data_IF_572758192924
#
_entry.id   IF_572758192924
#
_cell.length_a   1.000
_cell.length_b   1.000
_cell.length_c   1.000
_cell.angle_alpha   90.00
_cell.angle_beta   90.00
_cell.angle_gamma   90.00
#
_symmetry.space_group_name_H-M   'P 1'
#
loop_
_entity.id
_entity.type
_entity.pdbx_description
1 polymer ?
#
# COMPACT_ATOMS: atom_id res chain seq x y z
N UNK A 1 -27.98 37.11 12.44
CA UNK A 1 -27.57 37.22 11.25
C UNK A 1 -27.70 35.97 10.58
N UNK A 2 -28.76 35.43 10.11
CA UNK A 2 -28.62 34.15 9.35
C UNK A 2 -28.15 34.08 7.77
N UNK A 3 -27.08 33.84 7.57
CA UNK A 3 -26.71 34.02 6.30
C UNK A 3 -26.87 32.65 5.39
N UNK A 4 -28.23 32.80 4.55
CA UNK A 4 -28.60 31.93 3.42
C UNK A 4 -27.69 31.50 2.64
N UNK A 5 -27.01 30.32 2.40
CA UNK A 5 -26.08 29.88 1.50
C UNK A 5 -26.99 29.82 0.19
N UNK A 6 -26.65 30.25 -1.04
CA UNK A 6 -27.23 30.13 -1.91
C UNK A 6 -26.54 28.88 -2.71
N UNK A 7 -27.57 27.68 -2.64
CA UNK A 7 -27.67 26.56 -3.14
C UNK A 7 -27.51 26.94 -4.86
N UNK A 8 -26.46 27.22 -4.99
CA UNK A 8 -26.75 27.22 -6.51
C UNK A 8 -26.97 25.25 -7.27
N UNK A 9 -28.17 25.20 -8.01
CA UNK A 9 -28.34 24.53 -8.99
C UNK A 9 -26.78 23.63 -9.63
N UNK A 10 -26.41 22.75 -9.17
CA UNK A 10 -25.36 22.36 -10.30
C UNK A 10 -25.64 22.77 -11.87
N UNK A 11 -24.44 23.46 -12.48
CA UNK A 11 -25.04 23.55 -13.89
C UNK A 11 -25.38 22.30 -14.81
N UNK A 12 -26.42 22.27 -15.78
CA UNK A 12 -26.23 20.82 -16.59
C UNK A 12 -25.33 20.75 -16.95
N UNK A 13 -24.61 18.87 -16.97
CA UNK A 13 -23.67 18.85 -17.43
C UNK A 13 -23.72 18.82 -19.45
N UNK A 14 -22.77 19.86 -20.06
CA UNK A 14 -23.21 20.00 -21.29
C UNK A 14 -21.88 19.88 -21.73
N UNK A 15 -21.81 20.03 -23.35
CA UNK A 15 -20.96 19.82 -24.18
C UNK A 15 -19.83 21.00 -23.66
N UNK A 16 -20.19 22.30 -23.78
CA UNK A 16 -19.60 23.78 -23.13
C UNK A 16 -19.28 23.42 -21.99
N UNK A 17 -19.73 23.24 -21.10
CA UNK A 17 -18.86 22.87 -19.73
C UNK A 17 -18.00 21.83 -19.68
N UNK A 18 -18.21 20.93 -20.53
CA UNK A 18 -17.32 19.31 -19.97
C UNK A 18 -15.64 20.06 -21.17
N UNK A 19 -15.85 20.63 -22.24
CA UNK A 19 -14.98 20.91 -22.88
C UNK A 19 -13.85 22.52 -21.98
N UNK A 20 -14.43 22.54 -21.21
CA UNK A 20 -14.22 24.00 -19.97
C UNK A 20 -13.41 23.28 -19.04
N UNK A 21 -14.28 22.11 -18.81
CA UNK A 21 -13.27 21.51 -17.32
C UNK A 21 -13.03 20.19 -17.38
N UNK A 22 -12.80 19.91 -18.15
CA UNK A 22 -11.99 18.06 -18.49
C UNK A 22 -11.32 18.28 -20.29
N UNK A 23 -10.81 16.39 -19.91
CA UNK A 23 -9.83 17.18 -21.51
C UNK A 23 -10.74 16.56 -22.82
N UNK A 24 -11.74 16.38 -22.36
CA UNK A 24 -13.06 15.53 -23.43
C UNK A 24 -13.52 16.47 -23.88
N UNK A 25 -13.96 16.77 -25.00
CA UNK A 25 -14.90 17.87 -25.90
C UNK A 25 -16.64 17.49 -25.54
N UNK A 26 -17.22 16.25 -25.39
CA UNK A 26 -18.35 15.92 -25.16
C UNK A 26 -18.56 15.09 -24.06
N UNK A 27 -20.13 15.64 -23.58
CA UNK A 27 -20.64 14.67 -22.70
C UNK A 27 -21.03 13.45 -22.53
N UNK A 28 -20.61 12.32 -24.29
CA UNK A 28 -20.87 11.07 -24.47
C UNK A 28 -19.11 10.39 -24.13
N UNK A 29 -18.06 11.51 -24.51
CA UNK A 29 -16.52 10.91 -24.38
C UNK A 29 -16.31 10.91 -22.90
N UNK A 30 -16.86 11.94 -22.22
CA UNK A 30 -17.15 12.14 -20.64
C UNK A 30 -17.32 11.16 -19.92
N UNK A 31 -18.77 10.65 -20.17
CA UNK A 31 -19.60 9.68 -20.01
C UNK A 31 -18.55 8.55 -20.25
N UNK A 32 -18.40 8.05 -21.24
CA UNK A 32 -17.31 6.93 -21.39
C UNK A 32 -16.21 6.55 -20.78
N UNK A 33 -15.67 7.49 -20.53
CA UNK A 33 -14.50 7.78 -19.95
C UNK A 33 -14.52 7.47 -18.59
N UNK A 34 -15.40 8.34 -18.03
CA UNK A 34 -15.71 7.83 -16.52
C UNK A 34 -16.72 6.39 -16.39
N UNK A 35 -17.50 6.08 -17.03
CA UNK A 35 -17.79 4.67 -16.96
C UNK A 35 -16.20 3.32 -17.25
N UNK A 36 -15.52 3.85 -17.84
CA UNK A 36 -14.61 2.81 -18.11
C UNK A 36 -13.96 3.15 -16.71
N UNK A 37 -13.78 4.05 -16.27
CA UNK A 37 -12.68 4.24 -14.61
C UNK A 37 -13.19 3.67 -13.63
N UNK A 38 -14.37 3.85 -13.75
CA UNK A 38 -15.51 3.22 -12.51
C UNK A 38 -14.92 1.12 -12.69
N UNK A 39 -15.70 0.96 -13.89
CA UNK A 39 -15.83 -0.61 -14.33
C UNK A 39 -13.86 -0.90 -14.20
N UNK A 40 -12.78 -0.24 -14.43
CA UNK A 40 -11.76 -0.57 -14.14
C UNK A 40 -11.06 -0.59 -12.31
N UNK A 41 -11.50 0.21 -11.69
CA UNK A 41 -12.25 0.54 -10.49
C UNK A 41 -12.84 -0.76 -9.89
N UNK A 42 -13.97 -0.93 -10.26
CA UNK A 42 -14.48 -2.31 -9.57
C UNK A 42 -13.84 -3.34 -9.96
N UNK A 43 -12.89 -3.79 -10.83
CA UNK A 43 -12.40 -4.74 -11.15
C UNK A 43 -11.10 -5.17 -10.65
N UNK A 44 -10.55 -3.73 -10.19
CA UNK A 44 -8.92 -3.37 -9.31
C UNK A 44 -9.72 -3.71 -7.70
N UNK A 45 -10.96 -3.47 -6.97
CA UNK A 45 -11.15 -3.72 -6.04
C UNK A 45 -11.73 -4.86 -5.79
N UNK A 46 -12.34 -5.88 -6.59
CA UNK A 46 -12.73 -7.08 -6.53
C UNK A 46 -11.46 -8.14 -6.84
N UNK A 47 -10.45 -7.90 -7.92
CA UNK A 47 -8.99 -8.56 -7.61
C UNK A 47 -8.43 -8.67 -6.20
N UNK A 48 -8.54 -7.06 -5.91
CA UNK A 48 -7.96 -6.77 -4.55
C UNK A 48 -8.46 -7.55 -3.44
N UNK A 49 -9.49 -7.50 -3.13
CA UNK A 49 -10.48 -8.00 -2.04
C UNK A 49 -10.01 -9.67 -2.65
N UNK A 50 -9.84 -10.29 -3.78
CA UNK A 50 -9.52 -11.85 -4.17
C UNK A 50 -8.41 -11.91 -2.93
N UNK A 51 -7.22 -11.49 -3.52
CA UNK A 51 -6.16 -11.39 -2.88
C UNK A 51 -6.03 -11.14 -1.42
N UNK A 52 -6.07 -10.94 -0.91
CA UNK A 52 -6.89 -10.12 0.47
C UNK A 52 -7.34 -11.25 1.10
N UNK A 53 -8.38 -11.57 0.80
CA UNK A 53 -9.24 -12.96 1.34
C UNK A 53 -8.66 -14.19 0.98
N UNK A 54 -7.70 -14.76 0.27
CA UNK A 54 -6.81 -15.49 -0.26
C UNK A 54 -5.53 -15.88 0.57
N UNK A 55 -4.85 -14.62 0.81
CA UNK A 55 -4.03 -14.24 1.99
C UNK A 55 -3.96 -14.67 2.87
N UNK A 56 -5.27 -14.45 3.63
CA UNK A 56 -5.57 -14.37 5.09
C UNK A 56 -6.01 -15.85 5.50
N UNK A 57 -6.61 -16.74 4.42
CA UNK A 57 -6.50 -17.93 4.43
C UNK A 57 -5.28 -18.70 4.10
N UNK A 58 -4.38 -18.43 3.74
CA UNK A 58 -3.06 -18.81 3.78
C UNK A 58 -2.44 -18.86 5.04
N UNK A 59 -2.21 -17.52 5.56
CA UNK A 59 -1.64 -17.05 6.79
C UNK A 59 -2.11 -17.95 8.09
N UNK A 60 -3.99 -18.22 7.79
CA UNK A 60 -4.52 -18.49 9.47
C UNK A 60 -4.35 -20.46 8.89
N UNK A 61 -3.86 -20.46 7.96
CA UNK A 61 -3.26 -22.05 7.75
C UNK A 61 -2.01 -22.61 7.38
N UNK A 62 -1.10 -21.69 7.87
CA UNK A 62 0.13 -21.71 7.95
C UNK A 62 1.03 -21.22 9.24
N UNK A 63 2.11 -22.39 9.87
CA UNK A 63 2.48 -22.60 10.86
C UNK A 63 4.18 -22.34 10.91
N UNK A 64 4.19 -20.69 10.98
CA UNK A 64 6.05 -20.56 11.28
C UNK A 64 6.64 -21.41 12.91
N UNK A 65 7.66 -22.21 12.19
CA UNK A 65 7.99 -23.00 13.71
C UNK A 65 8.91 -22.23 14.22
N UNK A 66 9.78 -21.53 13.69
CA UNK A 66 10.59 -21.04 13.94
C UNK A 66 10.90 -19.59 13.94
N UNK A 67 11.35 -18.36 14.40
CA UNK A 67 11.12 -17.15 14.10
C UNK A 67 13.02 -16.80 14.27
N UNK A 68 13.68 -17.11 12.95
CA UNK A 68 15.10 -16.44 13.65
C UNK A 68 15.36 -14.66 13.99
N UNK A 69 15.98 -14.86 15.30
CA UNK A 69 15.99 -13.73 16.14
C UNK A 69 16.75 -12.43 14.91
N UNK A 70 17.80 -12.89 14.45
CA UNK A 70 18.32 -11.33 13.48
C UNK A 70 17.46 -10.84 12.66
N UNK A 71 16.57 -12.01 12.11
CA UNK A 71 15.50 -11.20 11.39
C UNK A 71 13.94 -10.61 12.05
N UNK A 72 14.00 -10.66 13.23
CA UNK A 72 12.99 -9.88 13.86
C UNK A 72 13.90 -8.72 14.45
N UNK A 73 14.72 -8.54 14.61
CA UNK A 73 15.91 -7.48 15.19
C UNK A 73 15.74 -6.55 13.93
N UNK A 74 16.21 -7.19 13.07
CA UNK A 74 16.08 -6.09 11.53
C UNK A 74 14.66 -5.69 11.14
N UNK A 75 14.01 -6.04 11.54
CA UNK A 75 12.54 -5.92 11.33
C UNK A 75 11.84 -5.02 12.29
N UNK A 76 12.47 -5.13 13.67
CA UNK A 76 12.00 -4.10 14.75
C UNK A 76 13.01 -2.72 14.16
N UNK A 77 14.44 -2.88 13.85
CA UNK A 77 14.94 -1.52 13.36
C UNK A 77 14.66 -0.65 12.11
N UNK A 78 13.95 -1.71 11.20
CA UNK A 78 13.54 -1.35 10.19
C UNK A 78 12.19 -0.26 10.23
N UNK A 79 11.30 -0.68 10.98
CA UNK A 79 9.72 -0.27 11.74
C UNK A 79 10.46 0.80 12.68
N UNK A 80 11.07 1.55 13.19
CA UNK A 80 11.66 2.46 14.17
C UNK A 80 12.07 3.24 13.28
N UNK A 81 12.70 3.04 12.40
CA UNK A 81 13.36 4.08 11.20
C UNK A 81 12.30 4.58 10.47
N UNK A 82 11.22 3.44 10.25
CA UNK A 82 10.51 4.48 9.36
C UNK A 82 9.50 4.81 10.07
N UNK A 83 8.92 5.31 11.38
CA UNK A 83 8.51 6.05 11.96
C UNK A 83 8.79 6.96 12.49
N UNK A 84 10.26 6.68 12.84
CA UNK A 84 11.12 8.05 13.02
C UNK A 84 10.93 9.11 12.06
N UNK A 85 11.23 8.35 10.79
CA UNK A 85 11.13 9.17 9.29
C UNK A 85 9.56 10.24 8.95
N UNK A 86 8.86 9.34 9.33
CA UNK A 86 7.55 10.12 9.09
C UNK A 86 7.43 11.06 10.42
N UNK A 87 7.35 10.69 11.75
CA UNK A 87 7.32 11.94 13.00
C UNK A 87 8.04 13.16 12.22
N UNK A 88 9.95 12.54 11.84
CA UNK A 88 10.24 14.05 11.67
C UNK A 88 9.62 14.63 10.69
N UNK A 89 9.40 13.77 9.35
CA UNK A 89 8.16 14.63 8.07
C UNK A 89 7.15 15.35 8.67
N UNK A 90 6.73 15.01 9.41
CA UNK A 90 5.61 15.80 10.24
C UNK A 90 6.20 16.91 11.09
N UNK A 91 7.45 17.32 10.95
CA UNK A 91 7.72 18.17 12.21
C UNK A 91 7.54 18.10 13.75
N UNK A 92 7.57 17.03 14.03
CA UNK A 92 7.14 16.66 15.77
C UNK A 92 8.29 15.66 15.89
N UNK A 93 8.70 15.83 17.31
CA UNK A 93 9.46 14.91 17.87
C UNK A 93 8.48 13.52 18.34
N UNK A 94 9.40 12.46 18.69
CA UNK A 94 8.80 10.97 18.68
C UNK A 94 7.87 10.76 20.19
N UNK A 95 8.57 11.67 21.15
CA UNK A 95 7.40 11.72 22.51
C UNK A 95 6.66 12.62 22.23
N UNK A 96 6.25 13.35 21.35
CA UNK A 96 5.19 14.45 21.66
C UNK A 96 3.70 13.67 20.55
N UNK A 97 4.20 12.62 19.32
CA UNK A 97 3.77 11.88 19.11
C UNK A 97 2.86 10.71 19.50
N UNK A 98 4.23 9.78 20.71
CA UNK A 98 3.52 8.92 21.29
C UNK A 98 2.68 9.67 22.89
N UNK A 99 3.06 10.48 23.06
CA UNK A 99 1.61 11.48 23.57
C UNK A 99 0.48 11.96 23.31
N UNK A 100 0.38 11.85 21.73
CA UNK A 100 -0.51 12.44 20.90
C UNK A 100 -1.40 11.01 20.53
N UNK A 101 -0.81 9.99 20.68
CA UNK A 101 -1.58 8.88 20.48
C UNK A 101 -1.72 7.87 21.89
N UNK A 102 -1.25 8.59 22.61
CA UNK A 102 -1.65 8.14 24.32
C UNK A 102 -1.44 6.98 24.39
N UNK A 103 0.23 6.71 24.11
CA UNK A 103 1.37 5.60 24.01
C UNK A 103 2.05 5.52 24.90
N UNK A 104 2.66 4.81 25.95
CA UNK A 104 4.26 5.25 26.84
C UNK A 104 4.92 4.47 25.62
N UNK A 105 6.39 4.69 26.32
CA UNK A 105 7.38 3.69 25.69
C UNK A 105 7.90 2.74 25.21
N UNK A 106 7.19 2.29 26.44
CA UNK A 106 7.08 0.75 26.33
C UNK A 106 5.74 -0.09 25.84
N UNK A 107 5.03 0.76 25.58
CA UNK A 107 3.60 -0.03 24.87
C UNK A 107 4.45 0.23 23.06
N UNK A 108 5.19 1.06 22.95
CA UNK A 108 5.50 1.17 21.59
C UNK A 108 6.76 0.42 20.83
N UNK A 109 7.33 0.04 21.81
CA UNK A 109 8.40 -1.11 22.10
C UNK A 109 7.79 -2.29 21.54
N UNK A 110 7.19 -2.50 22.36
CA UNK A 110 6.23 -3.67 22.36
C UNK A 110 5.08 -3.94 21.31
N UNK A 111 4.69 -2.64 20.48
CA UNK A 111 3.77 -2.96 19.26
C UNK A 111 5.21 -2.63 18.30
N UNK A 112 6.29 -2.20 18.24
CA UNK A 112 7.44 -2.44 17.59
C UNK A 112 7.46 -3.81 17.53
N UNK A 113 7.84 -4.84 18.62
CA UNK A 113 8.09 -6.26 18.19
C UNK A 113 6.90 -6.79 17.77
N UNK A 114 5.95 -6.90 17.58
CA UNK A 114 4.63 -7.19 17.42
C UNK A 114 4.62 -7.04 15.83
N UNK A 115 4.82 -5.79 15.32
CA UNK A 115 5.21 -5.43 13.87
C UNK A 115 6.18 -6.61 13.22
N UNK A 116 7.18 -6.54 13.75
CA UNK A 116 8.27 -7.26 13.69
C UNK A 116 7.90 -8.64 13.61
N UNK A 117 7.27 -9.38 14.40
CA UNK A 117 7.31 -10.64 14.13
C UNK A 117 6.12 -11.28 13.09
N UNK A 118 5.25 -10.01 13.24
CA UNK A 118 4.28 -10.54 12.09
C UNK A 118 4.54 -10.15 10.50
N UNK A 119 5.69 -9.73 10.65
CA UNK A 119 5.92 -9.42 8.84
C UNK A 119 7.56 -9.77 8.72
N UNK A 120 7.68 -10.73 9.92
CA UNK A 120 8.90 -11.93 9.75
C UNK A 120 7.95 -12.88 9.49
N UNK A 121 6.90 -13.32 10.02
CA UNK A 121 5.95 -14.78 9.37
C UNK A 121 5.73 -14.68 7.90
N UNK A 122 4.78 -13.02 7.93
CA UNK A 122 4.62 -13.06 6.78
C UNK A 122 5.70 -13.63 5.17
N UNK A 123 6.94 -12.82 5.82
CA UNK A 123 8.09 -13.14 4.75
C UNK A 123 8.43 -14.71 4.80
N UNK A 124 8.62 -15.19 5.64
CA UNK A 124 8.74 -16.59 5.95
C UNK A 124 8.16 -17.75 5.02
N UNK A 125 6.85 -17.45 5.08
CA UNK A 125 5.67 -17.92 4.60
C UNK A 125 5.90 -17.39 2.71
N UNK A 126 6.39 -16.30 2.59
CA UNK A 126 5.93 -15.70 1.29
C UNK A 126 7.02 -16.47 0.36
N UNK A 127 8.60 -16.49 1.62
CA UNK A 127 9.71 -17.26 0.64
C UNK A 127 9.15 -18.60 0.38
N UNK A 128 8.54 -19.00 1.56
CA UNK A 128 8.45 -20.47 1.35
C UNK A 128 7.89 -21.13 0.34
N UNK A 129 6.59 -20.37 0.12
CA UNK A 129 5.64 -20.18 -1.07
C UNK A 129 6.06 -20.20 -2.12
N UNK A 130 7.51 -19.09 -2.51
CA UNK A 130 7.96 -18.98 -3.87
C UNK A 130 9.19 -19.93 -3.88
N UNK A 131 9.68 -20.73 -3.23
CA UNK A 131 10.40 -21.55 -2.94
C UNK A 131 9.75 -23.16 -3.92
N UNK A 132 8.52 -23.38 -3.30
CA UNK A 132 7.78 -24.42 -3.58
C UNK A 132 7.39 -24.03 -4.66
N UNK A 133 6.73 -22.93 -5.17
CA UNK A 133 6.37 -22.95 -6.83
C UNK A 133 7.16 -22.65 -7.70
N UNK A 134 8.31 -22.40 -6.90
CA UNK A 134 9.52 -21.56 -8.88
C UNK A 134 9.83 -20.14 -8.78
N UNK A 135 8.61 -19.70 -7.82
CA UNK A 135 8.91 -18.25 -8.09
C UNK A 135 10.09 -17.77 -8.04
N UNK A 136 9.73 -16.17 -8.76
CA UNK A 136 11.32 -15.48 -8.60
C UNK A 136 10.71 -13.81 -9.08
N UNK A 137 11.61 -12.61 -8.50
CA UNK A 137 11.87 -11.37 -8.70
C UNK A 137 12.25 -11.27 -9.90
N UNK A 138 13.49 -11.91 -10.68
CA UNK A 138 13.73 -11.94 -11.88
C UNK A 138 12.76 -12.30 -12.83
N UNK A 139 12.10 -13.01 -12.86
CA UNK A 139 10.80 -13.01 -13.63
C UNK A 139 10.26 -12.18 -14.70
N UNK A 140 9.71 -12.17 -15.85
CA UNK A 140 9.71 -11.55 -17.05
C UNK A 140 8.71 -10.80 -16.76
N UNK A 141 7.70 -11.15 -15.97
CA UNK A 141 6.63 -10.41 -15.60
C UNK A 141 6.38 -9.62 -14.56
N UNK A 142 7.61 -9.39 -13.67
CA UNK A 142 7.98 -8.66 -12.74
C UNK A 142 7.92 -7.01 -13.01
N UNK A 143 8.22 -6.27 -13.90
CA UNK A 143 7.84 -5.43 -14.85
C UNK A 143 6.48 -4.66 -13.94
N UNK A 144 5.47 -5.53 -14.51
CA UNK A 144 4.00 -5.41 -14.19
C UNK A 144 4.00 -5.03 -12.76
N UNK A 145 4.40 -6.08 -11.65
CA UNK A 145 3.99 -5.71 -10.42
C UNK A 145 4.84 -4.36 -9.59
N UNK A 146 6.21 -3.94 -10.58
CA UNK A 146 6.70 -2.72 -9.88
C UNK A 146 5.95 -1.62 -10.62
N UNK A 147 5.68 -1.87 -11.92
CA UNK A 147 4.84 -0.21 -12.54
C UNK A 147 3.59 -0.14 -10.74
N UNK A 148 2.59 -1.57 -10.59
CA UNK A 148 1.56 -1.48 -10.06
C UNK A 148 1.88 -1.01 -8.47
N UNK A 149 3.11 -1.12 -7.86
CA UNK A 149 3.93 -0.92 -6.73
C UNK A 149 3.93 0.25 -6.69
N UNK A 150 4.83 0.88 -7.66
CA UNK A 150 4.70 2.29 -8.14
C UNK A 150 3.75 3.68 -7.82
N UNK A 151 2.50 2.84 -9.33
CA UNK A 151 1.24 3.25 -8.97
C UNK A 151 0.42 3.34 -7.44
N UNK A 152 0.63 2.41 -6.82
CA UNK A 152 0.15 2.22 -5.60
C UNK A 152 1.30 3.21 -4.58
N UNK A 153 2.21 3.62 -4.41
CA UNK A 153 2.87 4.67 -3.30
C UNK A 153 2.85 6.00 -4.00
N UNK A 154 2.52 5.89 -5.04
CA UNK A 154 2.64 7.35 -6.16
C UNK A 154 3.94 8.08 -6.42
N UNK A 155 5.17 6.93 -6.46
CA UNK A 155 6.38 7.05 -6.68
C UNK A 155 6.38 7.52 -8.54
N UNK A 156 7.51 8.07 -8.84
CA UNK A 156 7.55 8.57 -10.47
C UNK A 156 8.78 7.10 -10.80
N UNK A 157 9.47 6.57 -9.62
CA UNK A 157 10.39 5.52 -10.10
C UNK A 157 10.96 5.21 -9.24
N UNK A 158 11.09 3.58 -9.46
CA UNK A 158 11.31 2.28 -8.67
C UNK A 158 12.69 2.92 -7.65
N UNK A 159 13.70 4.02 -8.32
CA UNK A 159 14.88 4.27 -7.78
C UNK A 159 14.47 5.36 -6.45
N UNK A 160 13.42 5.81 -6.20
CA UNK A 160 12.94 6.74 -5.67
C UNK A 160 12.42 5.99 -4.41
N UNK A 161 11.69 5.15 -4.77
CA UNK A 161 10.90 4.25 -3.62
C UNK A 161 11.49 3.27 -2.74
N UNK A 162 12.64 2.69 -3.63
CA UNK A 162 13.90 1.98 -3.14
C UNK A 162 14.70 3.03 -2.08
N UNK A 163 14.84 4.02 -2.24
CA UNK A 163 15.60 4.87 -1.76
C UNK A 163 14.58 5.50 -0.64
N UNK A 164 13.63 5.69 -0.63
CA UNK A 164 12.62 5.73 0.52
C UNK A 164 12.34 4.32 1.93
N UNK A 165 12.17 3.79 1.30
CA UNK A 165 11.66 2.09 1.91
C UNK A 165 12.87 1.51 2.12
N UNK A 166 13.82 1.40 1.62
CA UNK A 166 14.99 0.37 1.26
C UNK A 166 14.79 -0.68 0.51
N UNK A 167 15.70 -1.03 -0.54
CA UNK A 167 15.50 -2.06 -1.44
C UNK A 167 15.25 -3.34 -0.92
N UNK A 168 15.13 -3.76 0.51
CA UNK A 168 14.69 -5.31 1.18
C UNK A 168 13.38 -5.06 1.42
N UNK A 169 12.57 -3.80 1.80
CA UNK A 169 11.37 -3.87 1.84
C UNK A 169 10.43 -3.61 1.07
N UNK A 170 10.90 -2.84 -0.51
CA UNK A 170 10.38 -3.01 -1.65
C UNK A 170 10.63 -4.47 -2.09
N UNK A 171 11.60 -5.09 -2.28
CA UNK A 171 11.27 -6.75 -2.89
C UNK A 171 10.60 -7.98 -1.62
N UNK A 172 10.31 -7.21 -0.61
CA UNK A 172 9.59 -8.00 0.31
C UNK A 172 7.99 -7.50 -0.12
N UNK A 173 7.20 -6.42 -0.41
CA UNK A 173 5.91 -6.23 -0.98
C UNK A 173 6.17 -6.70 -2.47
N UNK A 174 7.01 -6.68 -3.19
CA UNK A 174 7.30 -7.44 -4.84
C UNK A 174 6.80 -8.68 -4.48
N UNK A 175 7.63 -9.34 -3.64
CA UNK A 175 7.92 -11.01 -3.32
C UNK A 175 5.82 -11.40 -2.98
N UNK A 176 5.76 -10.63 -1.82
CA UNK A 176 4.11 -10.65 -1.84
C UNK A 176 3.21 -10.85 -2.58
N UNK A 177 3.16 -9.02 -3.30
CA UNK A 177 2.52 -9.35 -4.64
C UNK A 177 2.31 -10.67 -5.76
N UNK A 178 3.82 -10.73 -5.78
CA UNK A 178 4.21 -12.09 -6.70
C UNK A 178 3.69 -13.34 -6.12
N UNK A 179 3.17 -14.02 -4.75
CA UNK A 179 2.52 -14.59 -4.58
C UNK A 179 1.14 -14.36 -4.56
N UNK A 180 0.28 -13.30 -4.09
CA UNK A 180 -1.08 -13.25 -3.87
C UNK A 180 -1.29 -12.93 -5.04
N UNK A 181 -0.38 -12.99 -6.37
CA UNK A 181 -1.48 -13.37 -7.89
C UNK A 181 -1.11 -14.83 -8.55
N UNK A 182 -0.12 -15.44 -7.76
CA UNK A 182 -0.21 -16.85 -8.22
C UNK A 182 -1.15 -18.17 -8.17
#
# INVERSE_FOLDING_TARGET
STSLQKFTRPSELNDEWVAANTEYKTVDEYRAAVKKELEENETKSADYDLYSNAWSEVLANSEVKEYPEEDVDKAVEAYKKLNENYVKEAGMEMSDFLKAQGMSEEDYEEDCQQYAESKVEQNLIVQGIMDAEGLSLDDDDIQTLKDELLSEYGYESFDQLVAYYGEQEVNESLALMRVERF
#
